data_IF_436808775925
#
_entry.id   IF_436808775925
#
_cell.length_a   1.000
_cell.length_b   1.000
_cell.length_c   1.000
_cell.angle_alpha   90.00
_cell.angle_beta   90.00
_cell.angle_gamma   90.00
#
_symmetry.space_group_name_H-M   'P 1'
#
loop_
_entity.id
_entity.type
_entity.pdbx_description
1 polymer ?
#
# COMPACT_ATOMS: atom_id res chain seq x y z
N UNK A 1 -0.95 13.20 -4.73
CA UNK A 1 -1.76 12.21 -3.64
C UNK A 1 -3.00 11.54 -4.34
N UNK A 2 -2.57 11.06 -5.50
CA UNK A 2 -3.85 10.31 -6.12
C UNK A 2 -3.84 8.81 -5.80
N UNK A 3 -2.62 8.13 -5.44
CA UNK A 3 -2.56 6.95 -4.54
C UNK A 3 -3.24 6.95 -3.22
N UNK A 4 -2.93 8.01 -2.23
CA UNK A 4 -3.56 8.29 -0.98
C UNK A 4 -5.23 8.42 -1.74
N UNK A 5 -5.83 9.31 -2.33
CA UNK A 5 -7.16 9.01 -2.78
C UNK A 5 -7.60 8.23 -3.05
N UNK A 6 -7.17 7.31 -3.63
CA UNK A 6 -7.28 5.64 -4.14
C UNK A 6 -7.66 4.68 -2.65
N UNK A 7 -6.55 4.75 -1.73
CA UNK A 7 -6.52 4.10 -0.51
C UNK A 7 -7.75 5.28 0.21
N UNK A 8 -8.00 5.87 0.77
CA UNK A 8 -9.16 6.50 1.00
C UNK A 8 -10.31 6.42 0.85
N UNK A 9 -10.56 6.67 -0.90
CA UNK A 9 -12.22 5.85 -1.29
C UNK A 9 -12.10 4.41 -0.89
N UNK A 10 -11.34 3.47 -0.24
CA UNK A 10 -11.72 2.21 0.61
C UNK A 10 -12.13 1.20 -0.34
N UNK A 11 -11.62 1.29 -1.36
CA UNK A 11 -11.66 0.02 -2.35
C UNK A 11 -9.83 0.07 -3.18
N UNK A 12 -9.48 -1.19 -3.50
CA UNK A 12 -8.07 -1.45 -3.60
C UNK A 12 -9.01 -1.71 -5.31
N UNK A 13 -7.94 -0.81 -5.92
CA UNK A 13 -8.23 -0.74 -7.16
C UNK A 13 -6.62 -1.33 -7.57
N UNK A 14 -6.97 -1.19 -9.09
CA UNK A 14 -5.85 -2.53 -9.52
C UNK A 14 -4.60 -2.06 -9.03
N UNK A 15 -4.39 -0.50 -9.58
CA UNK A 15 -3.21 0.15 -8.90
C UNK A 15 -2.52 0.12 -7.79
N UNK A 16 -3.80 0.34 -6.67
CA UNK A 16 -3.25 -0.24 -5.79
C UNK A 16 -2.94 -1.70 -5.19
N UNK A 17 -3.11 -2.68 -5.84
CA UNK A 17 -3.25 -4.12 -5.81
C UNK A 17 -1.89 -4.18 -6.60
N UNK A 18 -1.60 -4.01 -7.90
CA UNK A 18 0.12 -3.94 -8.32
C UNK A 18 1.29 -3.06 -7.50
N UNK A 19 1.10 -2.21 -6.90
CA UNK A 19 1.76 -1.53 -5.95
C UNK A 19 2.44 -2.20 -4.61
N UNK A 20 0.92 -3.06 -4.01
CA UNK A 20 1.05 -3.72 -2.90
C UNK A 20 1.84 -5.45 -3.43
N UNK A 21 1.27 -5.85 -4.50
CA UNK A 21 2.57 -6.83 -5.25
C UNK A 21 3.85 -6.69 -4.96
N UNK A 22 4.42 -5.01 -5.85
CA UNK A 22 5.41 -4.93 -5.28
C UNK A 22 6.35 -4.71 -4.45
N UNK A 23 6.00 -4.07 -3.40
CA UNK A 23 6.10 -4.13 -1.91
C UNK A 23 5.97 -5.51 -1.04
N UNK A 24 4.55 -6.59 -1.65
CA UNK A 24 5.01 -7.65 -1.44
C UNK A 24 6.43 -8.65 -1.23
N UNK A 25 6.65 -8.24 -2.69
CA UNK A 25 8.55 -9.02 -3.26
C UNK A 25 8.97 -8.00 -2.09
N UNK A 26 9.57 -7.11 -2.32
CA UNK A 26 10.53 -6.65 -0.99
C UNK A 26 10.24 -7.07 0.25
N UNK A 27 8.98 -7.12 0.79
CA UNK A 27 8.66 -7.28 2.41
C UNK A 27 9.33 -8.99 2.46
N UNK A 28 8.56 -9.64 1.89
CA UNK A 28 8.63 -11.11 1.49
C UNK A 28 10.20 -11.27 1.64
N UNK A 29 11.33 -11.00 0.89
CA UNK A 29 12.65 -11.18 1.04
C UNK A 29 13.31 -11.27 2.49
N UNK A 30 13.05 -9.90 2.80
CA UNK A 30 13.40 -9.67 4.01
C UNK A 30 12.86 -9.77 5.61
N UNK A 31 11.33 -10.21 5.53
CA UNK A 31 10.38 -10.80 6.51
C UNK A 31 9.59 -11.52 6.03
N UNK A 32 9.54 -12.75 5.47
CA UNK A 32 8.77 -13.57 4.45
C UNK A 32 7.53 -13.99 5.67
N UNK A 33 7.60 -14.28 7.26
CA UNK A 33 6.22 -14.54 7.95
C UNK A 33 5.67 -13.12 8.49
N UNK A 34 6.02 -12.07 8.09
CA UNK A 34 5.58 -10.86 9.15
C UNK A 34 4.52 -10.57 8.99
N UNK A 35 3.42 -9.96 9.88
CA UNK A 35 2.62 -9.39 10.21
C UNK A 35 2.23 -8.79 8.41
N UNK A 36 2.84 -7.84 7.84
CA UNK A 36 2.70 -6.83 6.94
C UNK A 36 2.60 -8.08 5.53
N UNK A 37 3.22 -9.38 5.44
CA UNK A 37 2.91 -10.29 4.48
C UNK A 37 1.81 -10.76 4.42
N UNK A 38 1.25 -11.22 5.49
CA UNK A 38 -0.36 -11.72 5.58
C UNK A 38 -1.26 -10.73 5.53
N UNK A 39 -0.78 -9.53 5.75
CA UNK A 39 -1.85 -7.99 5.34
C UNK A 39 -2.11 -7.87 3.62
N UNK A 40 -0.82 -7.67 3.52
CA UNK A 40 -1.14 -7.30 1.77
C UNK A 40 -1.73 -9.00 1.26
N UNK A 41 -1.62 -9.84 1.66
CA UNK A 41 -2.20 -10.76 0.88
C UNK A 41 -3.47 -10.97 1.66
N UNK A 42 -3.80 -10.73 2.35
CA UNK A 42 -5.16 -10.67 2.47
C UNK A 42 -5.76 -9.58 1.11
N UNK A 43 -5.18 -8.12 1.81
CA UNK A 43 -5.80 -6.94 0.49
C UNK A 43 -5.55 -6.95 -0.75
N UNK A 44 -4.96 -7.72 -0.92
CA UNK A 44 -5.04 -8.42 -2.68
C UNK A 44 -5.80 -9.28 -2.98
N UNK A 45 -6.23 -10.09 -2.36
CA UNK A 45 -7.26 -11.26 -2.29
C UNK A 45 -8.35 -11.04 -2.28
N UNK A 46 -8.73 -10.04 -0.97
CA UNK A 46 -10.36 -9.88 -0.52
C UNK A 46 -10.62 -8.22 -0.61
N UNK A 47 -10.46 -7.89 -1.94
CA UNK A 47 -10.99 -6.50 -2.41
C UNK A 47 -12.26 -5.74 -1.81
N UNK A 48 -12.79 -6.11 -0.67
CA UNK A 48 -13.70 -5.69 0.21
C UNK A 48 -13.48 -4.20 0.60
N UNK A 49 -14.69 -3.15 0.97
CA UNK A 49 -14.41 -2.28 1.38
C UNK A 49 -13.75 -1.93 2.60
N UNK A 50 -12.65 -1.18 2.39
CA UNK A 50 -11.34 -0.91 3.46
C UNK A 50 -12.03 -0.27 4.64
N UNK A 51 -11.55 -0.77 6.21
CA UNK A 51 -12.10 -0.27 7.22
C UNK A 51 -11.08 0.87 7.56
N UNK A 52 -11.36 1.99 8.28
CA UNK A 52 -10.41 2.86 8.89
C UNK A 52 -8.73 2.74 9.09
N UNK A 53 -9.07 1.47 10.03
CA UNK A 53 -7.73 0.55 10.17
C UNK A 53 -6.99 -0.19 9.20
N UNK A 54 -7.64 -0.33 8.04
CA UNK A 54 -7.18 -1.35 7.09
C UNK A 54 -6.59 -0.06 6.05
N UNK A 55 -7.30 0.92 6.13
CA UNK A 55 -7.00 2.27 4.96
C UNK A 55 -5.26 2.66 5.39
N UNK A 56 -4.91 3.16 7.10
CA UNK A 56 -3.58 3.65 7.96
C UNK A 56 -2.82 2.75 7.49
N UNK A 57 -3.05 1.14 7.66
CA UNK A 57 -1.65 0.33 7.43
C UNK A 57 -1.65 0.18 6.18
N UNK A 58 -2.92 0.97 4.68
CA UNK A 58 -2.17 0.49 3.61
C UNK A 58 -1.43 2.18 3.48
N UNK A 59 -1.72 3.04 3.98
CA UNK A 59 -1.19 4.27 3.33
C UNK A 59 0.76 4.18 3.96
N UNK A 60 0.61 3.37 5.13
CA UNK A 60 1.78 2.91 5.96
C UNK A 60 3.04 2.08 5.11
N UNK A 61 2.30 1.07 4.59
CA UNK A 61 2.91 0.34 3.60
C UNK A 61 3.40 0.80 2.71
N UNK A 62 2.66 1.87 1.63
CA UNK A 62 2.80 2.17 0.55
C UNK A 62 3.01 3.81 0.17
N UNK A 63 3.96 3.89 2.11
CA UNK A 63 4.39 5.32 2.27
C UNK A 63 5.27 6.01 1.00
N UNK A 64 6.25 4.99 0.85
CA UNK A 64 7.25 5.58 -0.39
C UNK A 64 6.71 5.78 -1.79
N UNK A 65 5.86 5.06 -1.72
CA UNK A 65 5.04 5.23 -3.07
C UNK A 65 4.56 6.56 -2.88
N UNK A 66 3.56 6.70 -1.87
CA UNK A 66 2.93 8.27 -2.10
C UNK A 66 3.89 9.58 -1.75
N UNK A 67 5.25 9.36 -0.82
CA UNK A 67 6.26 10.40 -0.89
C UNK A 67 6.39 10.55 -2.38
N UNK A 68 7.69 9.48 -3.14
CA UNK A 68 7.68 9.69 -4.30
C UNK A 68 6.43 10.37 -5.30
N UNK A 69 5.16 10.05 -5.22
CA UNK A 69 4.40 10.67 -5.68
C UNK A 69 4.24 12.62 -5.57
N UNK A 70 4.16 12.81 -4.55
CA UNK A 70 4.01 14.26 -4.11
C UNK A 70 5.48 14.77 -3.75
N UNK A 71 6.20 13.90 -4.16
CA UNK A 71 7.65 15.20 -4.30
C UNK A 71 8.83 13.98 -5.17
N UNK A 72 8.75 13.75 -6.59
CA UNK A 72 9.19 12.99 -7.84
C UNK A 72 10.76 13.41 -7.92
N UNK A 73 10.72 14.35 -7.25
CA UNK A 73 11.93 15.31 -7.59
C UNK A 73 13.36 15.06 -6.14
N UNK A 74 12.51 14.47 -4.94
CA UNK A 74 13.27 14.02 -3.38
C UNK A 74 13.79 14.99 -2.80
N UNK A 75 13.16 16.42 -2.92
CA UNK A 75 12.78 17.74 -2.25
C UNK A 75 11.83 17.22 -1.50
N UNK A 76 12.17 16.84 -0.03
CA UNK A 76 11.19 17.08 1.30
C UNK A 76 10.99 18.63 1.20
N UNK A 77 9.69 19.23 1.79
CA UNK A 77 9.57 20.48 1.88
C UNK A 77 10.17 20.66 3.80
#
# INVERSE_FOLDING_TARGET
>A
MRIKAQIESGRITEEISLLLEQELVEIELLKPNSWDVKFIKNMIRHGRKLTEPQKRELERILQDHILAEDYPNGIEL
#
